data_IF_770636169634
#
_entry.id   IF_770636169634
#
_cell.length_a   1.000
_cell.length_b   1.000
_cell.length_c   1.000
_cell.angle_alpha   90.00
_cell.angle_beta   90.00
_cell.angle_gamma   90.00
#
_symmetry.space_group_name_H-M   'P 1'
#
loop_
_entity.id
_entity.type
_entity.pdbx_description
1 polymer ?
#
# COMPACT_ATOMS: atom_id res chain seq x y z
N UNK A 1 -2.26 -34.06 48.06
CA UNK A 1 -1.50 -33.36 46.78
C UNK A 1 -1.04 -34.60 45.77
N UNK A 2 -0.46 -35.97 46.27
CA UNK A 2 -0.53 -36.85 45.03
C UNK A 2 -1.80 -37.26 44.09
N UNK A 3 -2.83 -37.39 44.60
CA UNK A 3 -4.17 -37.70 43.86
C UNK A 3 -4.49 -36.30 42.78
N UNK A 4 -3.99 -35.43 43.31
CA UNK A 4 -4.42 -34.18 42.23
C UNK A 4 -3.55 -34.24 41.09
N UNK A 5 -2.15 -34.54 41.38
CA UNK A 5 -1.33 -34.38 40.14
C UNK A 5 -1.86 -35.74 39.18
N UNK A 6 -1.98 -37.22 40.07
CA UNK A 6 -2.24 -37.98 39.02
C UNK A 6 -3.43 -37.77 38.10
N UNK A 7 -4.30 -37.44 38.26
CA UNK A 7 -5.47 -37.16 38.03
C UNK A 7 -5.54 -35.79 36.41
N UNK A 8 -4.86 -34.67 37.08
CA UNK A 8 -4.29 -33.99 36.16
C UNK A 8 -3.30 -34.23 34.94
N UNK A 9 -2.72 -35.64 35.30
CA UNK A 9 -1.37 -36.58 34.59
C UNK A 9 -2.27 -36.86 33.37
N UNK A 10 -3.12 -37.74 33.71
CA UNK A 10 -4.83 -38.52 32.97
C UNK A 10 -5.69 -38.12 32.05
N UNK A 11 -6.00 -36.87 32.74
CA UNK A 11 -6.45 -35.11 31.55
C UNK A 11 -5.93 -35.39 30.45
N UNK A 12 -4.13 -34.82 30.73
CA UNK A 12 -3.12 -34.37 30.07
C UNK A 12 -3.19 -35.51 29.02
N UNK A 13 -2.75 -36.66 29.15
CA UNK A 13 -2.56 -38.14 28.21
C UNK A 13 -4.14 -38.59 27.74
N UNK A 14 -5.23 -38.09 28.32
CA UNK A 14 -6.33 -38.24 27.19
C UNK A 14 -6.63 -37.24 26.39
N UNK A 15 -6.33 -35.68 26.81
CA UNK A 15 -6.03 -34.63 25.76
C UNK A 15 -4.98 -34.75 24.19
N UNK A 16 -3.89 -35.46 24.55
CA UNK A 16 -3.22 -35.52 24.19
C UNK A 16 -3.78 -37.04 22.70
N UNK A 17 -4.25 -37.64 23.40
CA UNK A 17 -4.70 -38.78 22.96
C UNK A 17 -5.84 -38.68 21.76
N UNK A 18 -6.72 -37.80 22.28
CA UNK A 18 -7.99 -36.98 21.19
C UNK A 18 -7.25 -36.52 19.74
N UNK A 19 -6.25 -35.36 20.25
CA UNK A 19 -5.64 -34.61 19.38
C UNK A 19 -4.58 -35.70 18.00
N UNK A 20 -4.23 -36.53 18.96
CA UNK A 20 -3.63 -37.54 17.89
C UNK A 20 -4.46 -38.32 16.90
N UNK A 21 -5.45 -38.19 17.61
CA UNK A 21 -6.85 -39.20 16.72
C UNK A 21 -7.58 -38.08 15.80
N UNK A 22 -7.78 -37.01 15.95
CA UNK A 22 -7.66 -35.78 15.59
C UNK A 22 -6.70 -35.31 13.75
N UNK A 23 -5.65 -35.70 14.32
CA UNK A 23 -4.29 -35.37 13.09
C UNK A 23 -4.51 -36.69 12.24
N UNK A 24 -4.94 -38.03 12.93
CA UNK A 24 -4.68 -39.26 12.16
C UNK A 24 -6.45 -38.88 11.47
N UNK A 25 -7.50 -38.32 11.51
CA UNK A 25 -8.20 -38.28 10.59
C UNK A 25 -8.89 -37.04 9.75
N UNK A 26 -7.42 -36.36 9.94
CA UNK A 26 -7.24 -35.35 8.67
C UNK A 26 -6.00 -35.66 7.45
N UNK A 27 -4.84 -36.53 8.15
CA UNK A 27 -4.15 -37.22 7.78
C UNK A 27 -4.99 -38.08 6.50
N UNK A 28 -6.19 -38.88 7.40
CA UNK A 28 -6.84 -39.99 6.38
C UNK A 28 -7.19 -38.99 5.64
N UNK A 29 -8.28 -38.22 5.41
CA UNK A 29 -9.11 -37.42 4.77
C UNK A 29 -8.12 -36.45 3.80
N UNK A 30 -7.26 -36.19 3.92
CA UNK A 30 -5.75 -35.73 3.24
C UNK A 30 -5.43 -36.88 2.01
N UNK A 31 -5.53 -38.20 2.52
CA UNK A 31 -4.95 -39.27 1.75
C UNK A 31 -6.35 -39.76 0.74
N UNK A 32 -7.30 -39.38 1.69
CA UNK A 32 -8.52 -39.89 0.81
C UNK A 32 -8.67 -39.02 -0.38
N UNK A 33 -8.91 -37.85 0.03
CA UNK A 33 -8.68 -36.75 -0.80
C UNK A 33 -7.69 -36.77 -2.04
N UNK A 34 -6.81 -37.48 -1.66
CA UNK A 34 -6.01 -37.49 -2.84
C UNK A 34 -5.79 -38.72 -3.99
N UNK A 35 -6.36 -39.83 -2.96
CA UNK A 35 -6.92 -40.83 -3.61
C UNK A 35 -8.05 -40.46 -4.59
N UNK A 36 -8.73 -40.11 -4.42
CA UNK A 36 -10.01 -39.60 -5.05
C UNK A 36 -9.79 -38.61 -6.31
N UNK A 37 -8.32 -37.92 -6.22
CA UNK A 37 -8.15 -37.37 -7.13
C UNK A 37 -7.20 -37.81 -8.04
N UNK A 38 -6.80 -38.96 -8.04
CA UNK A 38 -6.08 -40.00 -8.23
C UNK A 38 -7.25 -40.98 -9.17
N UNK A 39 -8.45 -41.02 -8.92
CA UNK A 39 -9.56 -42.35 -9.29
C UNK A 39 -10.28 -41.30 -10.32
N UNK A 40 -10.23 -40.23 -10.77
CA UNK A 40 -11.39 -39.48 -11.82
C UNK A 40 -10.80 -39.85 -12.53
N UNK A 41 -11.77 -40.03 -14.04
CA UNK A 41 -11.52 -40.53 -14.96
C UNK A 41 -10.94 -39.23 -15.91
N UNK A 42 -9.94 -39.09 -16.59
CA UNK A 42 -8.87 -38.44 -17.10
C UNK A 42 -9.68 -37.64 -18.51
N UNK A 43 -9.68 -36.39 -18.38
CA UNK A 43 -10.32 -35.59 -19.34
C UNK A 43 -9.72 -35.96 -20.59
N UNK A 44 -10.40 -35.53 -21.46
CA UNK A 44 -9.75 -35.60 -23.31
C UNK A 44 -8.34 -35.74 -23.05
N UNK A 45 -7.63 -36.20 -23.98
CA UNK A 45 -6.09 -35.75 -23.89
C UNK A 45 -5.54 -34.66 -24.49
N UNK A 46 -6.70 -33.86 -25.00
CA UNK A 46 -6.28 -32.32 -25.30
C UNK A 46 -6.69 -31.64 -24.36
N UNK A 47 -7.31 -32.09 -23.15
CA UNK A 47 -7.46 -31.08 -22.21
C UNK A 47 -6.60 -31.55 -20.72
N UNK A 48 -5.73 -33.17 -20.87
CA UNK A 48 -5.00 -33.23 -19.82
C UNK A 48 -3.67 -32.90 -20.41
N UNK A 49 -2.88 -32.18 -21.24
CA UNK A 49 -1.48 -32.13 -21.35
C UNK A 49 -0.92 -30.44 -20.75
N UNK A 50 -1.77 -29.44 -20.40
CA UNK A 50 -1.55 -28.18 -20.01
C UNK A 50 -3.04 -27.66 -19.03
N UNK A 51 -3.13 -28.26 -18.37
CA UNK A 51 -4.13 -27.41 -17.31
C UNK A 51 -3.70 -26.77 -16.12
N UNK A 52 -2.25 -27.18 -15.34
CA UNK A 52 -1.66 -26.90 -13.80
C UNK A 52 -1.09 -27.40 -12.88
N UNK A 53 0.12 -27.43 -13.94
CA UNK A 53 1.22 -27.43 -12.79
C UNK A 53 2.16 -26.25 -13.65
N UNK A 54 2.21 -25.28 -13.33
CA UNK A 54 3.21 -24.59 -13.19
C UNK A 54 4.34 -24.85 -12.44
N UNK A 55 5.29 -25.01 -12.62
CA UNK A 55 6.78 -25.62 -11.84
C UNK A 55 6.76 -23.91 -11.30
N UNK A 56 6.44 -23.84 -10.19
CA UNK A 56 7.33 -22.58 -9.30
C UNK A 56 8.76 -22.70 -9.31
N UNK A 57 9.28 -21.35 -9.60
CA UNK A 57 11.20 -21.45 -9.46
C UNK A 57 11.53 -21.67 -7.86
N UNK A 58 12.34 -22.05 -7.94
CA UNK A 58 12.97 -22.52 -6.65
C UNK A 58 13.18 -21.67 -5.65
N UNK A 59 13.37 -20.21 -6.49
CA UNK A 59 13.83 -18.82 -6.00
C UNK A 59 12.46 -18.74 -5.28
N UNK A 60 11.36 -18.74 -5.55
CA UNK A 60 10.31 -18.64 -4.35
C UNK A 60 10.31 -19.17 -2.96
N UNK A 61 10.44 -20.25 -2.69
CA UNK A 61 11.32 -21.26 -1.66
C UNK A 61 12.19 -19.87 -0.17
N UNK A 62 13.45 -19.13 -1.28
CA UNK A 62 14.38 -18.31 -0.28
C UNK A 62 13.04 -16.98 -0.05
N UNK A 63 11.93 -16.60 -0.95
CA UNK A 63 11.05 -15.51 -0.98
C UNK A 63 10.63 -15.93 0.60
N UNK A 64 10.09 -17.03 1.04
CA UNK A 64 9.26 -17.45 1.87
C UNK A 64 9.92 -18.04 3.03
N UNK A 65 11.36 -18.51 3.09
CA UNK A 65 11.82 -19.10 4.39
C UNK A 65 12.57 -17.65 4.55
N UNK A 66 13.17 -16.96 3.95
CA UNK A 66 14.28 -15.74 4.07
C UNK A 66 14.01 -14.31 3.98
N UNK A 67 12.31 -13.92 3.24
CA UNK A 67 11.88 -12.72 2.57
C UNK A 67 11.96 -11.60 4.28
N UNK A 68 12.79 -10.33 3.59
CA UNK A 68 12.71 -9.08 5.27
C UNK A 68 11.49 -8.21 4.88
N UNK A 69 10.61 -8.71 3.53
CA UNK A 69 10.20 -7.50 3.30
C UNK A 69 8.49 -8.26 3.47
N UNK A 70 7.81 -7.54 3.81
CA UNK A 70 6.09 -7.66 4.20
C UNK A 70 5.75 -7.67 3.10
N UNK A 71 5.69 -6.93 1.98
CA UNK A 71 5.46 -6.14 0.59
C UNK A 71 5.60 -7.81 -0.22
N UNK A 72 6.97 -8.04 0.18
CA UNK A 72 7.10 -9.08 -0.83
C UNK A 72 6.76 -10.78 -0.48
N UNK A 73 6.02 -10.63 0.92
CA UNK A 73 5.16 -12.20 1.14
C UNK A 73 4.02 -11.52 0.71
N UNK A 74 3.29 -10.69 1.00
CA UNK A 74 1.81 -9.63 0.06
C UNK A 74 2.02 -10.68 -1.26
N UNK A 75 2.47 -9.63 -1.69
CA UNK A 75 2.54 -10.39 -3.53
C UNK A 75 2.63 -11.62 -3.72
N UNK A 76 3.37 -12.22 -2.42
CA UNK A 76 3.60 -13.74 -3.08
C UNK A 76 2.29 -14.81 -2.83
N UNK A 77 1.80 -13.91 -1.89
CA UNK A 77 0.31 -14.75 -1.37
C UNK A 77 -0.76 -14.06 -2.09
N UNK A 78 -0.62 -13.24 -2.64
CA UNK A 78 -1.39 -12.73 -3.83
C UNK A 78 -1.22 -13.74 -5.13
N UNK A 79 0.12 -13.80 -5.55
CA UNK A 79 0.33 -14.56 -6.77
C UNK A 79 -0.36 -16.13 -6.34
N UNK A 80 -0.03 -16.68 -4.98
CA UNK A 80 -0.38 -18.09 -5.30
C UNK A 80 -1.57 -18.32 -4.70
N UNK A 81 -2.29 -17.53 -4.30
CA UNK A 81 -3.95 -16.95 -4.61
C UNK A 81 -4.51 -17.26 -5.74
N UNK A 82 -4.15 -16.19 -7.03
CA UNK A 82 -4.58 -16.42 -8.04
C UNK A 82 -4.57 -17.87 -8.82
N UNK A 83 -3.09 -19.02 -8.54
CA UNK A 83 -2.90 -19.99 -9.00
C UNK A 83 -3.63 -20.88 -8.36
N UNK A 84 -3.87 -20.92 -7.42
CA UNK A 84 -4.46 -21.77 -6.39
C UNK A 84 -6.34 -22.08 -7.28
N UNK A 85 -6.31 -20.49 -7.28
CA UNK A 85 -7.83 -20.53 -7.94
C UNK A 85 -8.06 -21.24 -9.38
N UNK A 86 -7.05 -20.66 -9.83
CA UNK A 86 -7.13 -21.20 -11.36
C UNK A 86 -6.99 -22.70 -11.50
N UNK A 87 -6.15 -23.59 -10.24
CA UNK A 87 -5.94 -24.99 -10.30
C UNK A 87 -7.48 -25.45 -10.07
N UNK A 88 -8.27 -24.80 -9.02
CA UNK A 88 -9.35 -25.12 -8.77
C UNK A 88 -10.86 -25.28 -9.57
N UNK A 89 -10.51 -24.10 -10.70
CA UNK A 89 -11.35 -23.85 -11.63
C UNK A 89 -11.14 -24.49 -12.77
N UNK A 90 -10.20 -25.39 -12.90
CA UNK A 90 -9.75 -26.31 -13.82
C UNK A 90 -10.36 -27.68 -13.33
N UNK A 91 -9.77 -28.10 -12.21
CA UNK A 91 -9.73 -29.45 -11.62
C UNK A 91 -11.04 -29.98 -10.92
N UNK A 92 -11.86 -28.57 -10.48
CA UNK A 92 -13.17 -28.27 -9.45
C UNK A 92 -14.40 -28.98 -10.14
N UNK A 93 -14.47 -29.77 -11.30
CA UNK A 93 -15.60 -29.97 -11.85
C UNK A 93 -15.75 -31.30 -11.27
N UNK A 94 -14.76 -32.37 -10.81
CA UNK A 94 -15.06 -33.55 -10.13
C UNK A 94 -15.66 -33.43 -8.84
N UNK A 95 -15.97 -32.79 -8.47
CA UNK A 95 -16.33 -32.78 -6.77
C UNK A 95 -18.13 -31.29 -6.89
N UNK A 96 -19.20 -31.88 -7.40
CA UNK A 96 -20.49 -32.29 -7.50
C UNK A 96 -20.91 -32.80 -6.52
N UNK A 97 -20.56 -32.47 -4.96
CA UNK A 97 -21.33 -32.96 -3.93
C UNK A 97 -22.65 -32.60 -3.87
N UNK A 98 -23.90 -32.50 -3.29
CA UNK A 98 -25.06 -32.24 -2.98
C UNK A 98 -25.16 -30.88 -2.09
N UNK A 99 -25.60 -30.38 -2.78
CA UNK A 99 -26.30 -29.01 -2.84
C UNK A 99 -26.02 -28.25 -1.23
N UNK A 100 -24.88 -28.49 -0.26
CA UNK A 100 -23.99 -27.78 0.66
C UNK A 100 -24.59 -26.48 0.32
N UNK A 101 -24.87 -25.49 1.25
CA UNK A 101 -25.33 -24.28 1.48
C UNK A 101 -24.06 -23.58 0.98
N UNK A 102 -23.51 -22.76 -0.16
CA UNK A 102 -22.48 -22.16 -0.67
C UNK A 102 -22.10 -20.53 0.31
N UNK A 103 -21.33 -21.00 1.67
CA UNK A 103 -21.10 -20.09 1.91
C UNK A 103 -20.14 -19.06 1.49
N UNK A 104 -20.66 -17.93 0.78
CA UNK A 104 -20.45 -16.64 0.27
C UNK A 104 -18.90 -16.05 0.88
N UNK A 105 -18.17 -17.09 1.10
CA UNK A 105 -16.60 -16.41 1.36
C UNK A 105 -16.76 -15.18 0.75
N UNK A 106 -17.05 -14.37 0.65
CA UNK A 106 -16.57 -12.94 -0.16
C UNK A 106 -15.26 -12.67 0.26
N UNK A 107 -14.04 -13.48 -0.46
CA UNK A 107 -13.08 -13.13 -0.38
C UNK A 107 -13.04 -10.94 -1.02
N UNK A 108 -12.56 -10.26 0.26
CA UNK A 108 -12.41 -8.82 -0.14
C UNK A 108 -12.39 -8.78 -1.69
N UNK A 109 -12.83 -8.00 -2.53
CA UNK A 109 -12.39 -7.85 -3.93
C UNK A 109 -11.77 -6.92 -4.02
N UNK A 110 -10.35 -7.34 -4.89
CA UNK A 110 -9.56 -6.52 -5.23
C UNK A 110 -9.84 -5.80 -6.72
N UNK A 111 -10.26 -4.34 -6.36
CA UNK A 111 -10.50 -3.68 -7.38
C UNK A 111 -10.20 -3.77 -9.00
N UNK A 112 -8.93 -4.07 -8.89
CA UNK A 112 -8.36 -3.92 -10.25
C UNK A 112 -7.76 -5.66 -10.46
N UNK A 113 -8.78 -6.90 -9.88
CA UNK A 113 -8.22 -7.95 -10.44
C UNK A 113 -9.71 -8.47 -10.31
N UNK A 114 -9.86 -9.61 -11.31
CA UNK A 114 -11.22 -9.80 -11.37
C UNK A 114 -11.27 -11.56 -11.60
N UNK A 115 -11.35 -12.09 -10.32
CA UNK A 115 -10.96 -13.29 -9.95
C UNK A 115 -11.93 -14.39 -10.85
N UNK A 116 -13.06 -13.88 -10.68
CA UNK A 116 -14.14 -14.89 -11.42
C UNK A 116 -13.78 -14.57 -13.11
N UNK A 117 -13.82 -13.74 -13.50
CA UNK A 117 -13.15 -13.42 -15.01
C UNK A 117 -11.90 -14.73 -14.92
N UNK A 118 -10.92 -14.64 -14.62
CA UNK A 118 -9.86 -15.62 -14.66
C UNK A 118 -10.18 -16.91 -14.11
N UNK A 119 -11.21 -17.76 -13.03
CA UNK A 119 -11.58 -18.55 -12.69
C UNK A 119 -12.34 -19.27 -14.52
N UNK A 120 -13.27 -18.23 -14.72
CA UNK A 120 -13.97 -18.46 -16.00
C UNK A 120 -13.25 -19.22 -17.36
N UNK A 121 -11.72 -18.46 -17.53
CA UNK A 121 -11.00 -18.37 -18.64
C UNK A 121 -10.55 -19.63 -18.22
N UNK A 122 -9.61 -19.81 -17.25
CA UNK A 122 -8.68 -21.34 -16.64
C UNK A 122 -9.56 -22.31 -17.02
N UNK A 123 -11.40 -22.36 -16.13
CA UNK A 123 -12.26 -23.46 -16.88
C UNK A 123 -12.50 -24.24 -18.12
N UNK A 124 -12.25 -22.55 -18.57
CA UNK A 124 -12.45 -23.05 -20.48
C UNK A 124 -11.61 -23.83 -21.03
N UNK A 125 -10.22 -23.78 -20.29
CA UNK A 125 -9.47 -24.55 -21.02
C UNK A 125 -8.76 -23.41 -22.22
N UNK A 126 -8.50 -22.01 -21.05
CA UNK A 126 -7.78 -21.27 -22.19
C UNK A 126 -6.29 -20.72 -22.09
N UNK A 127 -5.63 -21.89 -20.88
CA UNK A 127 -4.03 -21.56 -20.38
C UNK A 127 -2.84 -21.96 -21.72
N UNK A 128 -3.70 -23.65 -22.53
CA UNK A 128 -3.31 -23.90 -23.73
C UNK A 128 -2.75 -22.97 -25.11
N UNK A 129 -3.40 -21.96 -25.22
CA UNK A 129 -3.67 -21.10 -26.46
C UNK A 129 -2.04 -19.93 -25.66
N UNK A 130 -2.51 -19.49 -24.18
CA UNK A 130 -1.46 -18.69 -23.99
C UNK A 130 -0.29 -19.22 -23.81
N UNK A 131 0.01 -20.45 -23.70
CA UNK A 131 1.80 -21.14 -23.91
C UNK A 131 2.16 -20.78 -25.54
N UNK A 132 1.23 -20.79 -25.85
CA UNK A 132 1.22 -21.15 -27.65
C UNK A 132 2.67 -19.85 -27.82
N UNK A 133 1.73 -18.42 -26.79
CA UNK A 133 2.56 -17.23 -27.70
C UNK A 133 3.53 -16.32 -26.23
N UNK A 134 3.26 -17.07 -25.22
CA UNK A 134 3.42 -16.17 -23.90
C UNK A 134 3.65 -17.11 -23.07
N UNK A 135 5.84 -16.82 -22.85
CA UNK A 135 6.74 -17.38 -21.59
C UNK A 135 5.41 -17.34 -20.73
N UNK A 136 5.68 -18.82 -19.21
CA UNK A 136 5.23 -18.13 -18.13
C UNK A 136 5.09 -16.80 -16.77
N UNK A 137 4.28 -17.01 -16.59
CA UNK A 137 4.44 -15.36 -15.34
C UNK A 137 5.66 -15.66 -14.60
N UNK A 138 6.21 -16.68 -14.06
CA UNK A 138 7.85 -16.70 -13.36
C UNK A 138 8.46 -16.74 -14.52
N UNK A 139 8.40 -17.24 -15.17
CA UNK A 139 9.44 -17.35 -15.88
C UNK A 139 9.94 -15.56 -16.34
N UNK A 140 8.80 -15.17 -16.89
CA UNK A 140 8.74 -13.31 -17.05
C UNK A 140 9.32 -12.80 -16.34
N UNK A 141 8.92 -13.12 -14.56
CA UNK A 141 9.29 -12.57 -13.21
C UNK A 141 10.50 -12.75 -13.17
N UNK A 142 11.70 -13.50 -13.75
CA UNK A 142 13.18 -13.93 -13.26
C UNK A 142 13.78 -13.07 -14.35
N UNK A 143 12.64 -12.65 -15.72
CA UNK A 143 13.63 -12.26 -16.75
C UNK A 143 13.33 -10.56 -16.30
N UNK A 144 12.62 -10.31 -15.82
CA UNK A 144 12.39 -8.65 -15.40
C UNK A 144 13.65 -8.55 -13.98
N UNK A 145 13.43 -9.04 -13.51
CA UNK A 145 14.26 -9.45 -12.06
C UNK A 145 15.77 -8.95 -12.45
N UNK A 146 16.53 -10.20 -13.32
CA UNK A 146 17.41 -10.01 -14.16
C UNK A 146 17.97 -9.37 -14.79
N UNK A 147 16.68 -8.50 -15.25
CA UNK A 147 17.13 -7.44 -16.39
C UNK A 147 17.72 -8.12 -17.59
N UNK A 148 17.00 -9.22 -18.41
CA UNK A 148 17.11 -10.06 -19.67
C UNK A 148 16.12 -10.17 -20.76
N UNK A 149 16.90 -10.14 -21.57
CA UNK A 149 15.55 -10.24 -22.92
C UNK A 149 15.05 -11.65 -22.79
N UNK A 150 14.08 -11.93 -22.77
CA UNK A 150 13.04 -13.20 -23.12
C UNK A 150 13.27 -13.79 -25.05
N UNK A 151 13.22 -14.91 -24.53
CA UNK A 151 12.62 -15.61 -25.61
C UNK A 151 11.11 -16.14 -25.67
N UNK A 152 10.62 -14.95 -26.93
CA UNK A 152 9.29 -15.50 -26.67
C UNK A 152 8.70 -17.04 -27.58
N UNK A 153 7.62 -17.74 -27.45
CA UNK A 153 7.24 -19.13 -28.54
C UNK A 153 7.09 -17.89 -29.48
N UNK A 154 7.11 -18.23 -30.58
CA UNK A 154 6.85 -18.12 -31.72
C UNK A 154 5.84 -18.88 -33.09
N UNK A 155 4.71 -18.73 -32.70
CA UNK A 155 3.89 -20.21 -33.45
C UNK A 155 3.91 -19.77 -34.74
N UNK A 156 4.15 -20.45 -35.87
CA UNK A 156 4.02 -20.28 -37.11
C UNK A 156 2.48 -20.36 -37.75
N UNK A 157 1.39 -20.24 -36.79
CA UNK A 157 -0.16 -19.76 -37.19
C UNK A 157 -0.73 -18.22 -36.65
N UNK A 158 -1.29 -17.88 -37.66
CA UNK A 158 -1.90 -16.41 -37.45
C UNK A 158 -3.00 -16.61 -35.64
N UNK A 159 -2.61 -15.47 -35.01
CA UNK A 159 -3.69 -15.58 -34.10
C UNK A 159 -5.11 -16.08 -33.95
N UNK A 160 -5.87 -15.64 -35.48
CA UNK A 160 -7.32 -15.93 -35.48
C UNK A 160 -7.42 -17.28 -35.62
N UNK A 161 -6.47 -17.80 -36.66
CA UNK A 161 -6.17 -19.75 -37.00
C UNK A 161 -6.64 -20.11 -35.30
N UNK A 162 -4.97 -20.03 -34.37
CA UNK A 162 -5.12 -20.60 -33.21
C UNK A 162 -6.21 -20.73 -32.60
N UNK A 163 -6.85 -19.39 -32.39
CA UNK A 163 -7.91 -18.92 -31.45
C UNK A 163 -9.31 -19.44 -31.77
N UNK A 164 -9.28 -19.94 -32.88
CA UNK A 164 -10.45 -20.70 -33.44
C UNK A 164 -10.87 -21.96 -32.82
N UNK A 165 -10.06 -23.02 -32.35
CA UNK A 165 -9.82 -24.14 -32.04
C UNK A 165 -10.15 -24.23 -30.90
N UNK A 166 -10.57 -22.94 -29.91
CA UNK A 166 -10.46 -22.76 -28.76
C UNK A 166 -12.19 -21.95 -28.20
N UNK A 167 -12.88 -21.87 -29.60
CA UNK A 167 -14.53 -21.18 -29.84
C UNK A 167 -15.20 -22.29 -29.09
N UNK A 168 -15.84 -21.58 -28.13
CA UNK A 168 -17.34 -22.61 -27.34
C UNK A 168 -18.45 -21.84 -28.24
N UNK A 169 -19.52 -22.41 -28.86
CA UNK A 169 -20.24 -21.59 -29.16
C UNK A 169 -21.46 -21.59 -28.22
N UNK A 170 -21.90 -22.90 -27.33
CA UNK A 170 -22.42 -22.37 -26.38
C UNK A 170 -22.18 -21.70 -25.08
N UNK A 171 -21.18 -21.04 -24.87
CA UNK A 171 -20.63 -20.10 -23.97
C UNK A 171 -20.70 -18.65 -24.56
N UNK A 172 -21.77 -17.90 -23.78
CA UNK A 172 -21.75 -16.54 -24.38
C UNK A 172 -20.34 -15.43 -24.51
N UNK A 173 -18.98 -16.22 -23.26
CA UNK A 173 -18.04 -15.25 -23.27
C UNK A 173 -16.77 -15.96 -24.29
N UNK A 174 -17.23 -16.94 -24.84
CA UNK A 174 -16.19 -17.80 -25.30
C UNK A 174 -16.55 -18.25 -26.91
N UNK A 175 -17.68 -17.54 -27.43
CA UNK A 175 -18.52 -18.16 -28.71
C UNK A 175 -17.97 -17.27 -30.04
N UNK A 176 -16.92 -16.44 -29.83
CA UNK A 176 -16.21 -16.01 -31.39
C UNK A 176 -14.85 -15.62 -30.74
N UNK A 177 -13.87 -15.73 -31.93
CA UNK A 177 -12.21 -15.21 -31.75
C UNK A 177 -11.98 -14.41 -30.89
N UNK A 178 -12.68 -13.22 -31.62
CA UNK A 178 -12.17 -12.05 -30.75
C UNK A 178 -12.20 -12.06 -29.38
N UNK A 179 -13.45 -12.83 -28.99
CA UNK A 179 -13.63 -13.21 -26.98
C UNK A 179 -12.50 -13.84 -26.79
N UNK A 180 -12.77 -14.88 -27.36
CA UNK A 180 -11.14 -15.83 -26.93
C UNK A 180 -10.19 -15.20 -26.92
N UNK A 181 -9.55 -14.84 -27.57
CA UNK A 181 -8.50 -13.91 -27.54
C UNK A 181 -8.00 -12.43 -26.67
N UNK A 182 -9.56 -12.19 -26.79
CA UNK A 182 -10.00 -11.20 -25.26
C UNK A 182 -9.38 -11.61 -23.86
N UNK A 183 -9.33 -12.72 -23.37
CA UNK A 183 -10.44 -13.47 -22.54
C UNK A 183 -8.85 -14.03 -22.06
N UNK A 184 -7.84 -14.38 -23.41
CA UNK A 184 -6.71 -14.82 -22.75
C UNK A 184 -5.55 -14.06 -23.04
N UNK A 185 -5.83 -12.89 -23.31
CA UNK A 185 -4.87 -11.50 -22.71
C UNK A 185 -5.27 -11.19 -21.68
N UNK A 186 -6.56 -10.91 -21.06
CA UNK A 186 -6.52 -10.75 -19.60
C UNK A 186 -6.43 -11.30 -18.75
N UNK A 187 -6.86 -12.86 -19.29
CA UNK A 187 -6.45 -13.85 -18.38
C UNK A 187 -5.00 -13.67 -17.91
N UNK A 188 -4.11 -13.54 -19.01
CA UNK A 188 -2.33 -13.75 -18.98
C UNK A 188 -1.54 -12.70 -18.23
N UNK A 189 -2.38 -11.51 -18.43
CA UNK A 189 -2.23 -9.76 -17.71
C UNK A 189 -2.56 -10.15 -16.35
N UNK A 190 -3.33 -10.72 -15.89
CA UNK A 190 -3.84 -10.77 -14.44
C UNK A 190 -3.24 -11.87 -14.07
N UNK A 191 -1.87 -12.92 -14.26
CA UNK A 191 -0.97 -13.69 -14.13
C UNK A 191 0.43 -12.80 -13.82
N UNK A 192 0.52 -12.12 -15.06
CA UNK A 192 1.56 -11.49 -15.01
C UNK A 192 1.56 -10.30 -13.96
N UNK A 193 0.56 -9.62 -14.02
CA UNK A 193 0.23 -8.07 -12.85
C UNK A 193 0.28 -8.77 -11.37
N UNK A 194 0.34 -9.97 -11.06
CA UNK A 194 0.31 -10.89 -9.82
C UNK A 194 1.52 -11.35 -9.28
N UNK A 195 2.43 -11.57 -10.66
CA UNK A 195 4.02 -12.17 -10.04
C UNK A 195 4.29 -11.12 -9.14
N UNK A 196 5.45 -11.85 -8.14
CA UNK A 196 6.48 -11.17 -7.13
C UNK A 196 7.20 -10.39 -7.68
N UNK A 197 8.04 -10.59 -8.68
CA UNK A 197 9.55 -10.09 -8.90
C UNK A 197 8.82 -8.52 -10.06
N UNK A 198 7.98 -9.11 -11.15
CA UNK A 198 6.93 -7.87 -11.86
C UNK A 198 6.69 -7.09 -10.44
N UNK A 199 6.08 -7.52 -9.81
CA UNK A 199 5.65 -6.37 -8.80
C UNK A 199 6.40 -5.53 -8.20
N UNK A 200 7.55 -6.18 -7.76
CA UNK A 200 8.52 -5.58 -6.92
C UNK A 200 9.13 -4.65 -7.54
N UNK A 201 9.57 -5.22 -9.28
CA UNK A 201 10.60 -3.85 -10.28
C UNK A 201 9.96 -2.95 -10.26
N UNK A 202 8.43 -2.85 -10.86
CA UNK A 202 7.25 -1.68 -11.25
C UNK A 202 7.16 -1.25 -10.19
N UNK A 203 6.99 -1.51 -8.91
CA UNK A 203 6.62 -0.95 -7.43
C UNK A 203 7.94 -0.21 -7.26
N UNK A 204 9.05 -0.19 -7.00
CA UNK A 204 10.61 0.37 -7.05
C UNK A 204 10.36 1.62 -8.51
N UNK A 205 9.91 1.35 -9.39
CA UNK A 205 9.71 2.22 -10.38
C UNK A 205 9.04 3.24 -10.06
N UNK A 206 7.24 2.98 -9.93
CA UNK A 206 6.58 3.81 -9.61
C UNK A 206 6.92 4.41 -8.29
N UNK A 207 6.89 4.32 -7.17
CA UNK A 207 7.40 4.82 -5.60
C UNK A 207 8.45 5.91 -6.17
N UNK A 208 9.21 5.67 -7.03
CA UNK A 208 10.51 6.87 -7.37
C UNK A 208 9.97 7.45 -7.88
N UNK A 209 9.23 7.30 -9.15
CA UNK A 209 9.01 8.16 -10.56
C UNK A 209 7.55 8.97 -10.32
N UNK A 210 6.52 8.38 -9.30
CA UNK A 210 5.08 9.06 -9.69
C UNK A 210 4.91 10.11 -8.89
N UNK A 211 4.12 10.90 -9.73
CA UNK A 211 3.79 12.41 -9.61
C UNK A 211 2.77 12.60 -9.06
N UNK A 212 2.09 13.49 -8.41
CA UNK A 212 1.10 14.17 -8.41
C UNK A 212 0.71 15.67 -8.32
N UNK A 213 -0.45 15.77 -8.80
CA UNK A 213 -0.86 16.83 -9.46
C UNK A 213 -2.68 16.97 -9.08
N UNK A 214 -2.89 18.30 -8.98
CA UNK A 214 -3.78 18.88 -8.34
C UNK A 214 -5.17 19.34 -9.28
N UNK A 215 -5.92 18.97 -9.53
CA UNK A 215 -6.70 20.02 -10.41
C UNK A 215 -8.34 20.85 -9.41
N UNK A 216 -8.38 21.79 -9.55
CA UNK A 216 -9.36 22.85 -9.36
C UNK A 216 -10.63 21.85 -9.59
N UNK A 217 -11.55 21.93 -8.41
CA UNK A 217 -12.84 21.48 -9.24
C UNK A 217 -13.89 22.71 -9.46
N UNK A 218 -15.10 22.46 -9.95
CA UNK A 218 -16.39 23.91 -10.11
C UNK A 218 -16.36 24.55 -8.75
N UNK A 219 -16.07 23.90 -7.57
CA UNK A 219 -16.56 24.15 -6.29
C UNK A 219 -14.78 25.15 -6.19
N UNK A 220 -13.65 23.88 -6.39
CA UNK A 220 -12.52 25.01 -6.24
C UNK A 220 -12.26 26.30 -6.97
N UNK A 221 -12.74 26.10 -7.95
CA UNK A 221 -12.49 27.77 -8.83
C UNK A 221 -13.22 28.62 -8.71
N UNK A 222 -14.37 28.72 -7.56
CA UNK A 222 -15.18 29.78 -7.18
C UNK A 222 -14.71 30.39 -5.91
N UNK A 223 -14.75 29.33 -4.76
CA UNK A 223 -14.42 29.09 -3.26
C UNK A 223 -12.87 29.42 -3.09
N UNK A 224 -11.97 28.93 -3.95
CA UNK A 224 -10.52 29.11 -3.42
C UNK A 224 -9.72 30.54 -4.23
N UNK A 225 -9.91 31.67 -2.88
CA UNK A 225 -9.33 32.77 -3.15
C UNK A 225 -7.78 32.96 -2.51
N UNK A 226 -7.12 34.26 -2.48
CA UNK A 226 -5.76 34.31 -1.66
C UNK A 226 -6.27 34.33 -0.28
N UNK A 227 -7.27 34.21 0.55
CA UNK A 227 -6.91 34.20 2.15
C UNK A 227 -7.94 32.87 2.17
N UNK A 228 -7.95 31.80 1.44
CA UNK A 228 -8.72 30.00 1.33
C UNK A 228 -7.93 29.33 1.82
N UNK A 229 -7.89 28.66 2.93
CA UNK A 229 -6.97 27.77 3.75
C UNK A 229 -6.57 26.70 2.80
N UNK A 230 -6.93 25.89 1.64
CA UNK A 230 -6.68 25.35 0.48
C UNK A 230 -5.62 26.71 -1.10
N UNK A 231 -5.89 27.74 -0.77
CA UNK A 231 -4.90 28.37 -1.64
C UNK A 231 -3.42 27.99 -1.67
N UNK A 232 -3.11 27.83 -3.06
CA UNK A 232 -1.90 27.24 -3.08
C UNK A 232 -1.96 25.77 -4.06
N UNK A 233 -2.80 24.90 -3.31
CA UNK A 233 -3.12 23.24 -3.04
C UNK A 233 -3.67 23.65 -4.90
N UNK A 234 -4.20 24.14 -5.43
CA UNK A 234 -4.90 23.96 -6.64
C UNK A 234 -3.92 23.82 -7.78
N UNK A 235 -2.69 24.32 -7.41
CA UNK A 235 -1.48 25.14 -8.74
C UNK A 235 0.00 23.66 -8.47
N UNK A 236 -0.29 22.54 -7.51
CA UNK A 236 0.43 21.12 -7.56
C UNK A 236 0.26 20.24 -8.88
N UNK A 237 1.70 20.66 -9.79
CA UNK A 237 1.92 19.97 -11.03
C UNK A 237 2.83 19.03 -11.00
N UNK A 238 2.67 17.68 -11.05
CA UNK A 238 3.72 17.33 -11.30
C UNK A 238 4.96 17.15 -10.06
N UNK A 239 4.64 17.14 -8.56
CA UNK A 239 5.32 16.70 -7.74
C UNK A 239 5.24 15.38 -7.05
N UNK A 240 6.91 14.94 -7.48
CA UNK A 240 7.25 13.97 -7.22
C UNK A 240 6.72 12.99 -5.38
N UNK A 241 5.94 12.23 -5.61
CA UNK A 241 5.12 11.51 -4.46
C UNK A 241 6.22 11.23 -3.54
N UNK A 242 7.47 10.54 -3.52
CA UNK A 242 8.74 10.67 -3.27
C UNK A 242 9.26 11.82 -1.92
N UNK A 243 9.29 12.78 -2.94
CA UNK A 243 9.57 14.13 -1.66
C UNK A 243 7.84 14.58 -1.07
N UNK A 244 7.22 14.38 -1.06
CA UNK A 244 5.79 14.47 -0.02
C UNK A 244 6.20 13.27 0.80
N UNK A 245 6.16 12.20 0.41
CA UNK A 245 6.56 11.17 1.69
C UNK A 245 7.58 11.27 2.77
N UNK A 246 8.75 11.75 1.87
CA UNK A 246 9.94 12.11 2.91
C UNK A 246 10.06 13.46 3.70
N UNK A 247 9.11 14.64 3.38
CA UNK A 247 8.18 15.35 3.91
C UNK A 247 7.48 15.13 5.04
N UNK A 248 6.42 14.19 4.72
CA UNK A 248 5.66 14.06 6.20
C UNK A 248 6.32 12.77 6.85
N UNK A 249 7.52 11.97 6.40
CA UNK A 249 8.45 11.06 7.57
C UNK A 249 9.54 12.04 8.28
N UNK A 250 10.23 13.02 7.88
CA UNK A 250 10.94 13.97 8.45
C UNK A 250 10.35 14.37 9.47
N UNK A 251 8.70 15.13 9.87
CA UNK A 251 8.01 15.81 10.97
C UNK A 251 7.56 14.48 11.83
N UNK A 252 7.54 15.03 13.33
CA UNK A 252 7.75 16.63 13.43
C UNK A 252 9.42 16.51 13.42
N UNK A 253 9.60 18.16 12.90
CA UNK A 253 10.96 18.19 13.31
C UNK A 253 11.29 18.57 15.21
N UNK A 254 12.74 18.33 15.15
CA UNK A 254 13.34 17.73 16.50
C UNK A 254 13.04 19.06 17.09
N UNK A 255 12.30 19.61 17.94
CA UNK A 255 12.99 20.83 19.40
C UNK A 255 14.41 20.73 19.31
N UNK A 256 14.65 22.22 20.00
CA UNK A 256 16.04 22.72 20.59
C UNK A 256 15.77 21.85 22.15
N UNK A 257 14.42 21.70 22.64
CA UNK A 257 13.94 20.93 23.99
C UNK A 257 13.99 19.44 23.47
N UNK A 258 13.87 18.90 22.49
CA UNK A 258 13.50 17.46 22.32
C UNK A 258 15.24 16.66 22.28
N UNK A 259 16.06 17.45 22.47
CA UNK A 259 17.46 17.43 22.40
C UNK A 259 18.33 17.86 23.95
N UNK A 260 17.70 18.66 24.70
CA UNK A 260 18.27 19.54 26.25
C UNK A 260 18.72 17.85 26.90
N UNK A 261 20.24 18.22 27.06
CA UNK A 261 20.32 17.37 27.85
C UNK A 261 20.22 17.59 29.75
N UNK A 262 19.42 16.70 29.86
CA UNK A 262 18.91 17.05 31.45
C UNK A 262 18.16 19.02 31.60
N UNK A 263 17.03 18.60 31.95
CA UNK A 263 16.44 19.57 32.68
C UNK A 263 17.28 20.03 34.05
N UNK A 264 18.18 20.48 33.57
CA UNK A 264 19.50 21.61 34.99
C UNK A 264 17.84 23.05 34.31
N UNK A 265 17.18 23.12 35.33
CA UNK A 265 16.96 24.60 35.04
C UNK A 265 17.88 25.67 35.57
N UNK A 266 17.53 26.15 34.96
CA UNK A 266 18.50 27.53 34.58
C UNK A 266 18.41 28.12 33.11
N UNK A 267 18.27 29.81 33.48
CA UNK A 267 18.55 30.14 32.24
C UNK A 267 18.62 29.95 30.69
N UNK A 268 18.09 30.35 29.74
CA UNK A 268 18.76 31.15 28.64
C UNK A 268 19.71 31.85 29.17
N UNK A 269 20.76 31.46 29.31
CA UNK A 269 22.37 32.53 29.14
C UNK A 269 22.50 32.10 28.26
N UNK A 270 21.59 33.12 27.29
CA UNK A 270 22.97 33.52 26.14
C UNK A 270 23.52 34.62 26.69
N UNK A 271 24.71 34.34 26.39
CA UNK A 271 25.16 35.56 26.37
C UNK A 271 24.92 37.15 25.72
N UNK A 272 25.29 38.04 26.55
CA UNK A 272 24.36 39.15 26.41
C UNK A 272 24.44 39.53 24.60
N UNK A 273 25.87 38.95 23.84
CA UNK A 273 25.75 39.11 22.61
C UNK A 273 25.54 38.05 21.39
N UNK A 274 24.53 37.11 21.78
CA UNK A 274 24.41 36.58 21.13
C UNK A 274 22.70 36.56 20.91
N UNK A 275 21.81 37.95 21.44
CA UNK A 275 20.59 38.11 21.00
C UNK A 275 20.59 38.62 19.67
N UNK A 276 20.25 37.67 18.91
CA UNK A 276 19.15 38.01 17.85
C UNK A 276 18.92 36.42 17.14
N UNK A 277 18.44 35.24 17.84
CA UNK A 277 17.98 34.35 17.26
C UNK A 277 16.50 35.32 16.72
N UNK A 278 16.70 35.52 15.07
CA UNK A 278 15.74 36.34 14.26
C UNK A 278 14.63 36.57 14.78
N UNK A 279 13.10 36.73 15.27
CA UNK A 279 11.90 36.31 15.50
C UNK A 279 11.63 35.80 14.30
N UNK A 280 11.80 36.45 13.27
CA UNK A 280 11.50 36.08 11.70
C UNK A 280 11.68 34.07 11.89
N UNK A 281 12.89 33.78 12.23
CA UNK A 281 13.57 32.34 12.32
C UNK A 281 12.71 31.23 13.42
N UNK A 282 12.53 32.28 14.51
CA UNK A 282 11.50 31.72 15.79
C UNK A 282 10.22 31.32 15.31
N UNK A 283 9.47 32.56 14.42
CA UNK A 283 8.31 32.54 14.15
C UNK A 283 7.64 31.37 13.13
N UNK A 284 9.31 31.20 12.18
CA UNK A 284 9.06 30.34 10.62
C UNK A 284 9.48 28.83 11.19
N UNK A 285 9.81 28.73 12.70
CA UNK A 285 9.69 27.37 12.96
C UNK A 285 8.47 27.31 13.46
N UNK A 286 8.15 28.05 14.54
CA UNK A 286 6.62 27.53 15.15
C UNK A 286 5.37 27.46 14.10
N UNK A 287 6.09 28.62 12.95
CA UNK A 287 5.38 28.25 11.55
C UNK A 287 5.15 26.69 10.75
N UNK A 288 6.42 26.49 10.66
CA UNK A 288 6.63 24.89 10.25
C UNK A 288 6.20 23.78 11.44
N UNK A 289 6.57 23.75 12.40
CA UNK A 289 5.64 23.12 13.36
C UNK A 289 4.20 23.36 13.74
N UNK A 290 3.74 24.17 13.34
CA UNK A 290 2.05 24.42 13.04
C UNK A 290 1.82 24.27 11.69
N UNK A 291 2.56 23.83 10.99
CA UNK A 291 2.22 23.81 8.78
C UNK A 291 1.82 22.46 8.98
N UNK A 292 1.17 22.18 9.28
CA UNK A 292 0.05 20.90 8.79
C UNK A 292 0.34 20.06 7.39
N UNK A 293 0.16 18.76 8.02
CA UNK A 293 0.89 18.01 6.54
C UNK A 293 0.04 18.38 5.31
N UNK A 294 0.93 18.30 4.50
CA UNK A 294 0.68 18.93 3.00
C UNK A 294 -0.53 17.64 2.27
N UNK A 295 0.01 16.35 2.74
CA UNK A 295 -0.95 15.47 2.21
C UNK A 295 -2.35 15.28 3.25
N UNK A 296 -2.48 15.80 4.01
CA UNK A 296 -3.64 15.93 4.63
C UNK A 296 -4.34 16.89 4.46
N UNK A 297 -4.15 18.11 4.35
CA UNK A 297 -4.61 19.52 3.20
C UNK A 297 -5.11 19.18 2.49
N UNK A 298 -4.40 18.40 1.82
CA UNK A 298 -4.62 17.95 0.23
C UNK A 298 -5.85 16.99 0.34
N UNK A 299 -5.94 15.47 0.91
CA UNK A 299 -7.06 15.05 1.26
C UNK A 299 -8.14 15.50 1.75
N UNK A 300 -8.14 16.40 3.09
CA UNK A 300 -8.78 17.71 3.33
C UNK A 300 -10.01 18.46 2.11
N UNK A 301 -8.73 19.02 1.14
CA UNK A 301 -9.39 19.49 0.17
C UNK A 301 -10.37 18.78 -0.97
N UNK A 302 -9.86 17.68 -0.77
CA UNK A 302 -10.56 16.71 -1.81
C UNK A 302 -11.73 16.29 -1.39
N UNK A 303 -11.85 16.19 -0.39
CA UNK A 303 -13.20 15.40 0.65
C UNK A 303 -13.99 16.66 0.78
N UNK A 304 -13.54 17.49 0.97
CA UNK A 304 -14.51 19.09 0.95
C UNK A 304 -15.06 19.46 -0.48
N UNK A 305 -14.43 18.54 -1.72
CA UNK A 305 -15.03 18.50 -2.80
C UNK A 305 -13.88 19.56 -3.54
N UNK A 306 -13.22 20.40 -2.97
CA UNK A 306 -12.41 21.90 -3.99
C UNK A 306 -11.45 21.27 -4.88
N UNK A 307 -10.98 19.94 -4.89
CA UNK A 307 -9.63 19.43 -5.75
C UNK A 307 -10.07 18.18 -6.21
N UNK A 308 -9.73 17.92 -7.27
CA UNK A 308 -9.12 16.34 -7.86
C UNK A 308 -7.83 16.18 -7.46
N UNK A 309 -7.53 15.21 -6.91
CA UNK A 309 -6.14 14.85 -7.26
C UNK A 309 -5.58 13.39 -7.77
N UNK A 310 -4.64 13.06 -8.53
CA UNK A 310 -4.10 11.93 -9.37
C UNK A 310 -2.74 11.98 -9.41
N UNK A 311 -2.52 11.58 -8.95
CA UNK A 311 -0.91 10.22 -9.11
C UNK A 311 -1.19 9.50 -10.35
N UNK A 312 0.00 9.85 -10.83
CA UNK A 312 0.53 9.10 -12.00
C UNK A 312 1.92 8.84 -12.61
N UNK A 313 2.30 7.89 -13.31
CA UNK A 313 3.86 7.80 -13.62
C UNK A 313 3.98 9.41 -14.47
N UNK A 314 5.46 9.09 -14.58
CA UNK A 314 6.29 10.79 -15.06
C UNK A 314 5.29 11.16 -15.95
N UNK A 315 5.16 12.09 -15.77
CA UNK A 315 4.64 12.79 -17.18
C UNK A 315 5.73 13.77 -18.11
N UNK A 316 5.68 13.71 -19.05
CA UNK A 316 6.71 14.57 -19.66
C UNK A 316 5.85 15.41 -20.83
N UNK A 317 6.32 16.75 -21.13
CA UNK A 317 6.11 17.99 -21.44
C UNK A 317 6.20 17.50 -22.98
N UNK A 318 5.41 17.29 -24.03
CA UNK A 318 6.08 16.78 -25.45
C UNK A 318 6.03 18.42 -26.14
N UNK A 319 7.27 18.73 -26.97
CA UNK A 319 7.77 19.86 -27.30
C UNK A 319 6.44 20.30 -28.37
N UNK A 320 6.03 19.94 -28.94
CA UNK A 320 4.66 20.08 -29.92
C UNK A 320 3.29 20.97 -29.13
N UNK A 321 3.43 20.54 -27.89
CA UNK A 321 2.34 21.11 -26.94
C UNK A 321 2.69 21.55 -25.20
N UNK A 322 3.02 22.54 -25.18
CA UNK A 322 3.37 23.04 -24.13
C UNK A 322 1.59 23.63 -23.09
N UNK A 323 2.00 22.53 -22.19
CA UNK A 323 0.82 22.52 -21.23
C UNK A 323 -0.02 21.45 -21.14
N UNK A 324 0.38 20.69 -22.25
CA UNK A 324 -0.34 19.15 -22.50
C UNK A 324 0.65 18.13 -21.82
N UNK A 325 0.49 17.69 -20.79
CA UNK A 325 1.56 16.83 -19.68
C UNK A 325 0.85 15.50 -20.19
N UNK A 326 1.47 14.56 -20.90
CA UNK A 326 1.20 13.11 -20.83
C UNK A 326 1.63 12.35 -20.21
N UNK A 327 1.67 11.49 -20.10
CA UNK A 327 2.06 10.34 -19.10
C UNK A 327 3.29 9.39 -20.34
N UNK A 328 4.22 9.50 -19.77
CA UNK A 328 5.42 8.75 -20.82
C UNK A 328 5.27 7.43 -19.62
N UNK A 329 4.91 6.49 -20.39
CA UNK A 329 5.00 4.64 -20.09
C UNK A 329 6.00 4.14 -21.03
N UNK A 330 6.75 4.86 -22.09
CA UNK A 330 7.85 4.29 -22.54
C UNK A 330 8.97 3.11 -21.73
N UNK A 331 9.37 3.79 -20.91
CA UNK A 331 10.51 3.88 -19.80
C UNK A 331 9.59 2.58 -18.56
N UNK A 332 8.35 3.32 -18.22
CA UNK A 332 7.81 1.83 -17.33
C UNK A 332 7.48 0.98 -17.80
N UNK A 333 7.46 0.58 -19.07
CA UNK A 333 6.81 -0.85 -20.07
C UNK A 333 8.11 -1.40 -20.67
N UNK A 334 9.73 -0.54 -20.85
CA UNK A 334 10.91 -1.16 -21.37
C UNK A 334 10.98 -2.49 -21.09
N UNK A 335 10.93 -3.02 -19.55
CA UNK A 335 11.53 -3.77 -19.05
C UNK A 335 10.08 -5.60 -19.70
N UNK A 336 8.76 -5.15 -20.10
CA UNK A 336 8.02 -5.94 -20.09
C UNK A 336 8.31 -6.20 -21.89
N UNK A 337 8.72 -5.14 -22.61
CA UNK A 337 9.13 -4.78 -24.03
C UNK A 337 9.63 -5.84 -24.43
N UNK A 338 10.96 -5.80 -23.11
CA UNK A 338 12.38 -6.90 -23.91
C UNK A 338 11.82 -7.93 -23.23
N UNK A 339 11.35 -8.40 -22.59
CA UNK A 339 10.88 -9.93 -22.26
C UNK A 339 10.11 -10.39 -23.07
N UNK A 340 8.68 -10.20 -23.83
CA UNK A 340 7.80 -10.35 -24.25
C UNK A 340 7.44 -9.60 -26.38
N UNK A 341 8.09 -8.63 -26.90
CA UNK A 341 8.36 -8.54 -27.51
C UNK A 341 9.84 -9.19 -28.22
N UNK A 342 9.26 -10.02 -29.65
CA UNK A 342 10.46 -10.49 -30.69
C UNK A 342 11.10 -9.20 -31.59
N UNK A 343 12.08 -8.87 -31.49
CA UNK A 343 12.49 -7.68 -32.10
C UNK A 343 13.60 -8.34 -33.48
N UNK A 344 13.42 -9.65 -33.38
CA UNK A 344 14.73 -10.43 -33.86
C UNK A 344 14.50 -10.24 -35.78
N UNK A 345 12.90 -10.85 -35.72
CA UNK A 345 12.25 -11.31 -36.56
C UNK A 345 11.54 -9.93 -37.52
N UNK A 346 11.83 -8.98 -37.06
CA UNK A 346 11.26 -8.28 -38.26
C UNK A 346 10.80 -7.72 -39.69
N UNK A 347 9.83 -8.51 -39.75
CA UNK A 347 9.44 -9.09 -41.80
C UNK A 347 8.45 -10.05 -41.78
N UNK A 348 8.40 -10.93 -40.25
CA UNK A 348 7.79 -11.86 -40.83
C UNK A 348 6.31 -11.36 -40.43
N UNK A 349 5.33 -11.60 -41.21
CA UNK A 349 4.06 -11.19 -40.41
C UNK A 349 3.28 -11.81 -39.39
N UNK A 350 3.19 -13.52 -39.36
CA UNK A 350 2.59 -13.98 -38.44
C UNK A 350 3.29 -13.69 -37.27
N UNK A 351 4.99 -12.98 -36.95
CA UNK A 351 5.36 -12.23 -35.93
C UNK A 351 4.87 -11.24 -35.38
N UNK A 352 4.43 -10.36 -36.55
CA UNK A 352 4.40 -9.03 -36.12
C UNK A 352 2.73 -9.51 -35.48
N UNK A 353 1.38 -10.09 -36.26
CA UNK A 353 0.20 -10.49 -35.51
C UNK A 353 0.74 -10.26 -34.37
N UNK A 354 1.53 -11.20 -33.83
CA UNK A 354 1.48 -11.81 -32.05
C UNK A 354 2.08 -11.13 -31.68
N UNK A 355 3.12 -10.00 -31.61
CA UNK A 355 4.02 -8.97 -30.81
C UNK A 355 2.96 -8.05 -31.18
N UNK A 356 1.76 -7.75 -31.87
CA UNK A 356 0.30 -7.11 -32.05
C UNK A 356 -0.37 -7.33 -30.47
N UNK A 357 -0.33 -8.78 -30.51
CA UNK A 357 -1.49 -9.56 -29.24
C UNK A 357 -0.49 -9.00 -27.91
N UNK A 358 1.27 -9.67 -28.23
CA UNK A 358 1.52 -9.18 -26.66
C UNK A 358 1.78 -7.83 -25.98
N UNK A 359 1.63 -6.82 -27.32
CA UNK A 359 1.55 -5.59 -27.33
C UNK A 359 -0.06 -5.07 -26.09
N UNK A 360 -1.02 -5.72 -26.72
CA UNK A 360 -2.13 -5.65 -25.98
C UNK A 360 -1.91 -6.18 -24.16
N UNK A 361 -1.43 -7.30 -24.65
CA UNK A 361 -1.40 -7.88 -22.96
C UNK A 361 -0.32 -6.87 -22.07
N UNK A 362 0.97 -6.12 -22.71
CA UNK A 362 1.28 -5.32 -21.68
C UNK A 362 0.94 -4.19 -21.73
N UNK A 363 0.27 -3.69 -22.30
CA UNK A 363 -1.12 -2.39 -22.05
C UNK A 363 -1.10 -2.70 -20.90
N UNK A 364 -2.83 -3.87 -20.99
CA UNK A 364 -3.86 -4.34 -20.44
C UNK A 364 -2.55 -4.59 -18.38
N UNK A 365 -1.42 -5.41 -18.45
CA UNK A 365 -0.40 -5.40 -17.42
C UNK A 365 -0.30 -4.12 -16.89
N UNK A 366 -0.02 -3.24 -17.44
CA UNK A 366 0.40 -1.69 -17.01
C UNK A 366 -0.70 -0.69 -16.32
N UNK A 367 -1.78 -0.75 -17.28
CA UNK A 367 -2.29 0.32 -17.22
C UNK A 367 -4.11 0.00 -16.68
N UNK A 368 -4.44 -1.70 -16.62
CA UNK A 368 -5.40 -2.21 -16.02
C UNK A 368 -5.23 -2.15 -14.72
N UNK A 369 -4.21 -2.91 -14.53
CA UNK A 369 -3.47 -3.77 -13.45
C UNK A 369 -2.55 -3.16 -12.46
N UNK A 370 -1.34 -2.86 -12.98
CA UNK A 370 -0.30 -2.65 -12.39
C UNK A 370 -0.67 -1.16 -11.53
N UNK A 371 -0.78 -0.32 -12.49
CA UNK A 371 -0.67 1.18 -12.16
C UNK A 371 -1.79 1.47 -11.28
N UNK A 372 -3.33 0.92 -11.38
CA UNK A 372 -4.01 1.02 -10.47
C UNK A 372 -3.69 0.86 -8.87
N UNK A 373 -2.99 -0.70 -8.58
CA UNK A 373 -2.82 -1.48 -7.90
C UNK A 373 -1.51 -0.60 -7.23
N UNK A 374 -0.64 -0.23 -7.41
CA UNK A 374 0.26 1.03 -7.07
C UNK A 374 -0.01 2.28 -6.47
N UNK A 375 -0.49 2.77 -7.24
CA UNK A 375 -1.89 4.22 -6.81
C UNK A 375 -2.55 3.97 -5.39
N UNK A 376 -3.28 2.36 -5.18
CA UNK A 376 -3.67 2.28 -3.95
C UNK A 376 -2.63 1.99 -2.93
N UNK A 377 -1.56 1.49 -3.00
CA UNK A 377 -0.75 1.30 -1.85
C UNK A 377 -0.01 2.66 -2.17
N UNK A 378 0.65 3.78 -2.50
CA UNK A 378 1.13 5.12 -2.33
C UNK A 378 0.40 5.55 -1.47
N UNK A 379 -1.14 5.57 -2.27
CA UNK A 379 -1.80 6.94 -1.26
C UNK A 379 -2.53 5.99 0.26
N UNK A 380 -2.10 4.45 0.36
CA UNK A 380 -2.20 4.11 1.58
C UNK A 380 -1.05 4.42 2.23
N UNK A 381 0.52 4.36 2.02
CA UNK A 381 1.53 5.49 2.29
C UNK A 381 1.64 6.61 2.39
N UNK A 382 1.39 7.02 1.75
CA UNK A 382 1.10 8.54 2.17
C UNK A 382 0.47 9.08 3.34
N UNK A 383 -0.55 8.39 3.74
CA UNK A 383 -2.10 8.08 4.59
C UNK A 383 -1.35 7.67 5.86
N UNK A 384 -0.69 6.93 6.00
CA UNK A 384 0.23 6.09 7.18
C UNK A 384 1.76 7.13 7.48
N UNK A 385 2.12 7.44 6.50
CA UNK A 385 3.11 8.63 6.76
C UNK A 385 2.44 9.88 7.41
N UNK A 386 1.27 10.35 6.95
CA UNK A 386 0.66 11.45 7.17
C UNK A 386 0.25 11.33 8.88
N UNK A 387 -0.26 9.89 8.92
CA UNK A 387 -0.85 9.67 10.30
C UNK A 387 -0.06 9.95 11.29
N UNK A 388 1.07 9.26 11.14
CA UNK A 388 2.76 9.02 12.04
C UNK A 388 3.27 10.51 12.04
N UNK A 389 3.21 11.37 11.16
CA UNK A 389 3.61 12.97 11.40
C UNK A 389 3.01 13.55 12.06
N UNK A 390 1.30 13.34 11.88
CA UNK A 390 0.04 14.37 12.70
C UNK A 390 0.38 13.49 14.18
N UNK A 391 0.63 12.29 14.14
CA UNK A 391 0.33 11.63 15.89
C UNK A 391 1.97 12.05 16.71
N UNK A 392 3.05 12.08 15.87
CA UNK A 392 3.88 12.67 16.51
C UNK A 392 4.44 13.91 16.99
N UNK A 393 3.62 14.84 16.13
CA UNK A 393 3.92 16.27 16.21
C UNK A 393 2.90 16.66 17.69
N UNK A 394 1.76 15.68 17.69
CA UNK A 394 0.69 15.75 18.97
C UNK A 394 1.00 15.47 19.69
N UNK A 395 1.94 14.27 20.17
CA UNK A 395 2.98 13.86 21.37
C UNK A 395 4.07 15.09 21.77
N UNK A 396 4.73 15.34 20.48
CA UNK A 396 5.48 16.88 20.87
C UNK A 396 5.08 17.89 21.29
N UNK A 397 4.07 18.38 20.72
CA UNK A 397 3.39 19.23 20.98
C UNK A 397 2.88 19.77 22.06
N UNK A 398 2.15 18.47 22.93
CA UNK A 398 1.59 17.60 24.56
C UNK A 398 3.07 17.72 25.42
N UNK A 399 3.81 16.63 25.24
CA UNK A 399 5.17 16.99 26.02
C UNK A 399 5.45 18.44 26.19
N UNK A 400 5.81 19.31 25.14
CA UNK A 400 6.54 20.69 25.39
C UNK A 400 5.67 21.69 25.68
N UNK A 401 4.45 21.58 26.01
CA UNK A 401 3.36 22.63 26.41
C UNK A 401 2.79 22.04 27.63
N UNK A 402 2.60 20.91 27.83
CA UNK A 402 1.89 20.71 29.32
C UNK A 402 2.64 19.56 30.04
N UNK A 403 3.82 18.63 29.73
CA UNK A 403 4.21 17.88 30.71
C UNK A 403 5.76 18.18 30.89
N UNK A 404 6.37 18.85 29.71
CA UNK A 404 7.85 19.10 30.33
C UNK A 404 7.78 20.58 30.41
N UNK A 405 7.08 21.39 31.23
CA UNK A 405 6.61 22.43 31.86
C UNK A 405 6.96 22.37 33.50
N UNK A 406 7.94 23.44 34.09
CA UNK A 406 8.32 23.02 35.18
C UNK A 406 7.50 24.05 35.76
N UNK A 407 7.11 24.02 37.13
CA UNK A 407 5.88 24.81 37.72
C UNK A 407 6.75 26.76 37.51
N UNK A 408 5.64 27.27 37.63
CA UNK A 408 5.94 28.56 37.63
C UNK A 408 6.97 29.09 38.44
N UNK A 409 7.82 30.50 38.13
CA UNK A 409 9.18 30.48 39.25
C UNK A 409 8.71 32.19 39.38
N UNK A 410 8.23 33.24 40.15
CA UNK A 410 8.55 34.40 39.96
C UNK A 410 10.01 35.46 39.50
N UNK A 411 10.21 35.53 38.49
CA UNK A 411 11.63 36.82 38.40
C UNK A 411 12.22 36.93 39.26
N UNK A 412 11.36 37.72 40.16
CA UNK A 412 11.91 38.33 41.64
C UNK A 412 13.07 37.07 42.26
N UNK A 413 12.65 36.04 42.26
CA UNK A 413 13.70 35.00 42.35
C UNK A 413 15.01 34.57 41.64
N UNK A 414 14.85 35.12 40.16
CA UNK A 414 15.89 34.58 39.36
C UNK A 414 17.25 35.59 39.53
N UNK A 415 17.20 36.60 40.32
CA UNK A 415 18.63 37.13 40.11
C UNK A 415 19.87 36.49 40.84
N UNK A 416 19.83 35.43 41.28
CA UNK A 416 20.78 34.51 41.97
C UNK A 416 21.00 33.26 41.01
N UNK A 417 22.02 33.36 40.57
CA UNK A 417 22.37 32.56 39.03
C UNK A 417 22.80 30.80 39.52
N UNK A 418 22.52 30.48 40.50
CA UNK A 418 23.20 29.45 40.82
C UNK A 418 22.85 28.68 41.89
N UNK A 419 21.55 28.35 42.55
CA UNK A 419 20.93 27.79 43.38
C UNK A 419 19.44 27.50 43.33
N UNK A 420 19.45 26.26 42.28
CA UNK A 420 18.31 25.32 41.87
C UNK A 420 18.43 24.33 42.75
N UNK A 421 19.68 23.84 43.27
CA UNK A 421 20.12 22.87 43.97
C UNK A 421 20.39 23.03 45.19
N UNK A 422 19.83 23.93 46.15
CA UNK A 422 20.49 23.90 47.43
C UNK A 422 19.11 24.66 47.85
N UNK A 423 18.39 25.52 47.67
CA UNK A 423 17.20 26.43 47.98
C UNK A 423 16.14 25.07 47.93
N UNK A 424 15.27 24.60 48.81
CA UNK A 424 14.07 24.41 49.12
C UNK A 424 13.12 25.18 48.11
N UNK A 425 12.51 24.84 47.20
CA UNK A 425 11.28 25.53 46.19
C UNK A 425 10.56 26.29 47.34
N UNK A 426 10.58 27.35 47.16
CA UNK A 426 9.62 28.44 47.69
C UNK A 426 8.18 28.08 47.92
N UNK A 427 7.31 28.53 48.60
CA UNK A 427 5.83 27.95 49.24
C UNK A 427 5.45 29.14 47.87
N UNK A 428 4.70 29.05 46.60
CA UNK A 428 4.57 30.14 46.29
C UNK A 428 2.49 29.89 46.14
N UNK A 429 1.92 30.75 46.79
CA UNK A 429 0.75 31.38 46.61
C UNK A 429 0.35 31.71 45.72
N UNK A 430 -1.42 31.33 45.23
CA UNK A 430 -1.33 31.63 43.55
C UNK A 430 -2.91 32.41 43.49
N UNK A 431 -2.79 33.34 42.69
CA UNK A 431 -4.46 33.50 42.67
C UNK A 431 -4.62 33.61 40.95
N UNK A 432 -5.72 33.04 41.04
CA UNK A 432 -6.88 32.70 39.66
C UNK A 432 -7.34 33.58 39.04
N UNK A 433 -7.63 34.33 38.24
CA UNK A 433 -8.31 35.38 38.02
C UNK A 433 -9.14 34.89 36.41
N UNK A 434 -10.36 34.84 36.36
CA UNK A 434 -11.28 34.34 35.47
C UNK A 434 -11.72 36.06 34.97
N UNK A 435 -11.59 36.92 34.14
CA UNK A 435 -12.38 37.80 34.06
C UNK A 435 -13.88 37.25 32.42
N UNK A 436 -14.87 37.40 32.86
CA UNK A 436 -15.99 37.14 32.12
C UNK A 436 -15.85 37.67 30.54
N UNK A 437 -15.91 37.62 29.27
CA UNK A 437 -15.82 38.21 28.08
C UNK A 437 -17.31 38.88 28.17
N UNK A 438 -18.32 38.57 28.91
CA UNK A 438 -19.70 38.65 28.81
C UNK A 438 -20.08 39.89 30.12
N UNK A 439 -20.30 41.17 29.82
CA UNK A 439 -20.79 42.49 30.93
C UNK A 439 -21.60 41.80 31.88
N UNK A 440 -22.15 40.79 31.87
CA UNK A 440 -23.55 40.37 32.13
C UNK A 440 -23.52 39.26 33.21
N UNK A 441 -21.94 38.79 33.22
CA UNK A 441 -21.18 37.76 33.75
C UNK A 441 -20.36 38.35 35.20
N UNK A 442 -20.60 37.70 36.51
CA UNK A 442 -19.51 38.36 37.17
C UNK A 442 -17.96 37.81 37.06
N UNK A 443 -17.54 38.67 37.51
CA UNK A 443 -15.67 38.12 37.17
C UNK A 443 -15.03 37.13 38.54
N UNK A 444 -14.66 36.24 38.32
CA UNK A 444 -14.49 35.17 39.62
C UNK A 444 -12.75 35.22 39.80
N UNK A 445 -12.58 35.15 41.31
CA UNK A 445 -11.11 35.16 41.66
C UNK A 445 -11.22 34.29 42.87
N UNK A 446 -9.78 33.31 42.47
CA UNK A 446 -9.64 32.17 43.49
C UNK A 446 -8.21 32.17 43.92
N UNK A 447 -8.21 32.08 45.32
CA UNK A 447 -6.58 32.56 45.73
C UNK A 447 -6.17 30.61 46.53
N UNK A 448 -5.07 30.16 46.24
CA UNK A 448 -4.82 29.02 46.35
C UNK A 448 -3.60 29.35 47.21
N UNK A 449 -3.22 28.28 47.99
CA UNK A 449 -2.37 28.11 48.77
C UNK A 449 -0.90 27.74 48.07
N UNK A 450 -0.14 27.47 48.70
CA UNK A 450 1.11 26.63 48.33
C UNK A 450 1.07 25.01 47.89
N UNK A 451 0.27 24.54 48.86
CA UNK A 451 -0.20 23.02 48.46
C UNK A 451 -0.99 22.65 47.44
N UNK A 452 -1.60 23.88 46.86
CA UNK A 452 -3.08 23.87 45.56
C UNK A 452 -4.42 23.85 46.35
N UNK A 453 -4.18 24.05 47.73
CA UNK A 453 -5.77 24.05 48.07
C UNK A 453 -6.05 25.28 48.09
N UNK A 454 -7.88 25.37 47.98
CA UNK A 454 -8.37 26.76 47.91
C UNK A 454 -8.57 27.41 49.28
N UNK A 455 -7.97 28.07 49.31
CA UNK A 455 -7.86 29.30 50.45
C UNK A 455 -9.47 30.11 50.06
N UNK A 456 -9.58 30.85 49.51
CA UNK A 456 -10.21 31.66 49.03
C UNK A 456 -11.11 32.06 47.84
N UNK A 457 -12.52 32.35 47.66
CA UNK A 457 -12.66 32.91 46.21
C UNK A 457 -13.70 33.96 46.33
N UNK A 458 -13.45 35.31 45.48
CA UNK A 458 -14.44 36.33 45.18
C UNK A 458 -15.34 36.65 44.02
#
# INVERSE_FOLDING_TARGET
HRDSMEVDRKAAADTRDQAARELEEVEGAEREALAQQEAAEPLPHSQQISAVQEELPDSYNDVWRYSPSERALEDMQLFLRLMQEGCRAAYGKTSQGPSGTRAKRRAAKIAWLDMDQYRRCVAAGLKPLARMFMPAAPEIGELVKNNQTGSVPAPDKSPVELASDFVIPDNPEFNSVERVLRAVRSMVAMEIACEPNIRGHFRDIFESTAELSTVPTHKGRKEIDMFHEFHGLQHIQGKKVYDILQLERSKPEPSMYDRAPGFVGGSTGLSEDEEVLDLSQVLQREDRERSQSLWANIQRAKKQGYLAVTISPPTRSRPENPGVSQVDLEEFTEPLYRCLLDMGNSGDHVTDLWNGERLQVIQEVVHQRLIPSFRMHVDAALRRATHQAIINGAVTNFRRRYLNVGPYQPNSVTSVQYKLLTNPMREISAVGVCVSEDRGMADFLVVLNSQGGVVDHL
#
